data_IF_233428085908
#
_entry.id   IF_233428085908
#
_cell.length_a   1.000
_cell.length_b   1.000
_cell.length_c   1.000
_cell.angle_alpha   90.00
_cell.angle_beta   90.00
_cell.angle_gamma   90.00
#
_symmetry.space_group_name_H-M   'P 1'
#
loop_
_entity.id
_entity.type
_entity.pdbx_description
1 polymer ?
#
# COMPACT_ATOMS: atom_id res chain seq x y z
N UNK A 1 -20.83 30.98 -10.91
CA UNK A 1 -20.55 30.05 -10.11
C UNK A 1 -22.27 29.67 -9.57
N UNK A 2 -22.76 28.33 -9.02
CA UNK A 2 -23.23 27.95 -7.77
C UNK A 2 -22.40 26.09 -7.56
N UNK A 3 -21.61 26.76 -6.43
CA UNK A 3 -21.24 25.77 -5.38
C UNK A 3 -22.15 24.16 -5.14
N UNK A 4 -21.53 23.27 -5.53
CA UNK A 4 -22.13 22.18 -5.34
C UNK A 4 -21.14 21.84 -3.95
N UNK A 5 -22.41 21.77 -2.69
CA UNK A 5 -21.53 20.72 -1.47
C UNK A 5 -21.75 19.26 -1.02
N UNK A 6 -20.74 18.67 -0.53
CA UNK A 6 -20.68 17.60 -0.52
C UNK A 6 -20.95 16.86 -1.43
N UNK A 7 -19.57 15.73 -1.89
CA UNK A 7 -19.72 14.15 -2.13
C UNK A 7 -19.89 13.12 -1.27
N UNK A 8 -20.49 11.97 -1.31
CA UNK A 8 -20.95 10.96 -0.25
C UNK A 8 -19.16 10.27 -0.19
N UNK A 9 -19.11 9.62 1.19
CA UNK A 9 -18.16 8.29 1.64
C UNK A 9 -18.85 7.01 0.26
N UNK A 10 -18.21 7.23 -0.91
CA UNK A 10 -17.50 6.41 -1.97
C UNK A 10 -17.14 4.78 -2.03
N UNK A 11 -18.10 3.66 -2.70
CA UNK A 11 -17.25 2.38 -2.66
C UNK A 11 -15.78 2.53 -3.38
N UNK A 12 -15.46 2.01 -2.95
CA UNK A 12 -13.22 2.58 -3.06
C UNK A 12 -13.50 1.95 -4.09
N UNK A 13 -12.64 2.24 -5.06
CA UNK A 13 -11.89 1.75 -6.48
C UNK A 13 -11.09 0.54 -6.40
N UNK A 14 -11.04 -0.69 -5.40
CA UNK A 14 -10.44 -1.51 -4.57
C UNK A 14 -11.67 -2.83 -4.84
N UNK A 15 -11.44 -3.93 -4.90
CA UNK A 15 -12.12 -4.69 -4.91
C UNK A 15 -11.09 -6.25 -4.56
N UNK A 16 -11.46 -6.76 -3.05
CA UNK A 16 -12.91 -6.70 -2.57
C UNK A 16 -12.75 -5.17 -1.87
N UNK A 17 -13.66 -4.62 -1.34
CA UNK A 17 -13.75 -3.68 -0.44
C UNK A 17 -13.17 -3.39 1.02
N UNK A 18 -12.29 -2.83 1.34
CA UNK A 18 -11.86 -3.17 2.83
C UNK A 18 -13.09 -2.88 3.77
N UNK A 19 -12.95 -3.09 4.80
CA UNK A 19 -14.08 -3.18 5.39
C UNK A 19 -14.64 -1.76 6.43
N UNK A 20 -13.05 -0.45 6.05
CA UNK A 20 -13.71 0.53 6.95
C UNK A 20 -12.44 1.23 5.25
N UNK A 21 -12.88 2.67 4.83
CA UNK A 21 -12.59 3.39 3.87
C UNK A 21 -12.67 4.86 4.18
N UNK A 22 -11.43 5.32 3.42
CA UNK A 22 -11.25 6.91 3.98
C UNK A 22 -10.34 7.58 2.53
N UNK A 23 -10.87 8.47 2.13
CA UNK A 23 -9.89 8.83 0.92
C UNK A 23 -9.76 10.62 1.77
N UNK A 24 -8.53 10.79 0.52
CA UNK A 24 -8.47 12.18 0.91
C UNK A 24 -8.66 12.88 -0.87
N UNK A 25 -8.63 14.76 -0.59
CA UNK A 25 -9.13 15.13 -1.90
C UNK A 25 -7.55 15.14 -3.10
N UNK A 26 -6.63 14.94 -2.73
CA UNK A 26 -5.44 14.65 -3.43
C UNK A 26 -4.80 13.64 -3.80
N UNK A 27 -4.16 13.25 -5.08
CA UNK A 27 -3.04 12.34 -5.16
C UNK A 27 -1.73 12.35 -5.02
N UNK A 28 -1.01 11.25 -4.46
CA UNK A 28 0.44 11.79 -4.20
C UNK A 28 1.11 10.92 -5.06
N UNK A 29 2.14 11.47 -5.69
CA UNK A 29 3.09 11.20 -6.82
C UNK A 29 4.06 10.31 -6.17
N UNK A 30 4.47 8.61 -6.54
CA UNK A 30 5.37 7.82 -6.30
C UNK A 30 6.44 8.20 -7.45
N UNK A 31 7.64 7.77 -6.63
CA UNK A 31 8.81 7.68 -7.08
C UNK A 31 9.27 5.82 -7.15
N UNK A 32 8.52 5.34 -8.62
CA UNK A 32 8.76 4.01 -9.03
C UNK A 32 10.24 3.46 -9.11
N UNK A 33 11.04 4.39 -9.58
CA UNK A 33 12.62 4.03 -9.21
C UNK A 33 13.25 4.06 -8.30
N UNK A 34 12.47 4.93 -7.43
CA UNK A 34 13.61 4.85 -5.66
C UNK A 34 12.55 4.46 -4.95
N UNK A 35 11.21 4.02 -5.21
CA UNK A 35 10.44 3.24 -4.17
C UNK A 35 11.05 1.68 -3.45
N UNK A 36 11.18 1.72 -1.97
CA UNK A 36 12.12 0.98 -1.21
C UNK A 36 10.63 0.62 -0.05
N UNK A 37 10.51 -1.27 -0.19
CA UNK A 37 9.62 -1.49 0.86
C UNK A 37 10.61 -1.73 2.23
N UNK A 38 10.36 -1.15 3.32
CA UNK A 38 11.06 -1.63 4.72
C UNK A 38 10.05 -2.66 5.81
N UNK A 39 10.47 -3.89 5.78
CA UNK A 39 9.81 -4.79 6.66
C UNK A 39 10.22 -4.74 7.95
N UNK A 40 9.12 -4.38 9.23
CA UNK A 40 9.81 -3.96 10.59
C UNK A 40 9.14 -4.95 11.31
N UNK A 41 9.32 -5.08 12.74
CA UNK A 41 8.26 -5.84 13.81
C UNK A 41 8.94 -7.55 13.52
N UNK A 42 8.92 -7.81 12.72
CA UNK A 42 9.40 -9.47 12.34
C UNK A 42 10.76 -9.69 11.51
N UNK A 43 10.90 -10.84 11.36
CA UNK A 43 12.03 -11.31 10.15
C UNK A 43 11.55 -12.34 9.38
N UNK A 44 10.58 -11.96 8.04
CA UNK A 44 10.02 -13.04 7.55
C UNK A 44 10.28 -13.35 5.73
N UNK A 45 11.47 -14.06 5.61
CA UNK A 45 11.78 -14.38 4.43
C UNK A 45 11.08 -14.18 3.37
N UNK A 46 10.06 -15.09 3.22
CA UNK A 46 8.34 -15.33 2.45
C UNK A 46 8.23 -13.83 2.20
N UNK A 47 7.85 -13.11 3.29
CA UNK A 47 6.84 -11.40 3.07
C UNK A 47 8.35 -10.82 2.39
N UNK A 48 9.73 -11.16 2.81
CA UNK A 48 10.76 -10.27 2.08
C UNK A 48 10.79 -10.06 0.56
N UNK A 49 10.62 -11.76 0.35
CA UNK A 49 10.52 -12.22 -1.14
C UNK A 49 9.46 -11.64 -1.77
N UNK A 50 7.86 -11.83 -1.23
CA UNK A 50 7.04 -11.63 -1.47
C UNK A 50 7.06 -9.51 -1.95
N UNK A 51 7.91 -8.54 -1.10
CA UNK A 51 7.85 -7.51 -1.36
C UNK A 51 8.84 -7.13 -2.29
N UNK A 52 9.98 -7.74 -2.61
CA UNK A 52 10.82 -7.81 -3.74
C UNK A 52 10.00 -8.12 -4.96
N UNK A 53 8.98 -8.76 -4.92
CA UNK A 53 8.46 -9.17 -6.32
C UNK A 53 7.28 -8.22 -6.45
N UNK A 54 6.55 -8.08 -5.56
CA UNK A 54 5.40 -6.91 -5.66
C UNK A 54 6.53 -5.77 -6.03
N UNK A 55 7.34 -4.97 -5.46
CA UNK A 55 7.67 -4.39 -5.80
C UNK A 55 8.33 -3.91 -8.04
N UNK A 56 9.07 -5.14 -8.15
CA UNK A 56 8.84 -5.46 -9.74
C UNK A 56 7.37 -5.67 -10.63
N UNK A 57 6.29 -6.54 -9.92
CA UNK A 57 5.09 -6.46 -10.89
C UNK A 57 4.29 -5.09 -10.83
N UNK A 58 4.60 -4.68 -9.32
CA UNK A 58 4.14 -2.85 -9.62
C UNK A 58 4.17 -1.57 -10.28
N UNK A 59 5.30 -1.73 -10.63
CA UNK A 59 6.11 -1.17 -11.99
C UNK A 59 6.88 -1.97 -13.04
N UNK A 60 6.50 -2.47 -14.26
CA UNK A 60 6.67 -2.88 -15.02
C UNK A 60 7.50 -2.14 -16.16
N UNK A 61 6.92 -0.81 -15.85
CA UNK A 61 7.89 0.04 -16.81
C UNK A 61 8.62 1.19 -15.53
N UNK A 62 9.56 0.60 -15.21
CA UNK A 62 10.48 1.45 -14.73
C UNK A 62 11.18 2.57 -15.62
N UNK A 63 10.51 3.83 -15.52
CA UNK A 63 11.12 4.95 -16.07
C UNK A 63 12.33 5.85 -15.09
N UNK A 64 13.33 6.07 -15.64
CA UNK A 64 14.62 7.20 -14.87
C UNK A 64 13.38 7.88 -13.75
N UNK A 65 13.69 8.02 -13.00
CA UNK A 65 12.88 8.90 -11.73
C UNK A 65 13.03 10.57 -12.26
N UNK A 66 12.08 10.79 -12.89
CA UNK A 66 11.61 12.01 -13.03
C UNK A 66 10.09 12.67 -12.06
N UNK A 67 9.98 11.67 -10.90
CA UNK A 67 9.35 11.92 -10.13
C UNK A 67 9.44 13.43 -9.74
N UNK A 68 7.98 14.20 -9.24
CA UNK A 68 8.40 15.34 -8.39
C UNK A 68 8.94 15.76 -7.12
N UNK A 69 9.53 16.76 -6.63
CA UNK A 69 9.91 16.65 -5.32
C UNK A 69 9.02 16.51 -4.61
N UNK A 70 9.12 15.57 -3.53
CA UNK A 70 8.26 15.71 -2.50
C UNK A 70 7.18 14.25 -2.84
N UNK A 71 7.58 13.62 -3.72
CA UNK A 71 6.60 11.88 -3.98
C UNK A 71 7.29 11.11 -3.07
N UNK A 72 6.54 10.12 -3.07
CA UNK A 72 6.57 8.91 -2.38
C UNK A 72 7.35 8.13 -2.60
N UNK A 73 8.68 7.64 -1.54
CA UNK A 73 9.63 6.63 -2.03
C UNK A 73 9.55 5.53 -1.13
N UNK A 74 8.91 5.64 -0.05
CA UNK A 74 8.99 4.53 0.82
C UNK A 74 7.79 4.06 1.50
N UNK A 75 8.00 2.77 1.81
CA UNK A 75 6.42 2.05 2.45
C UNK A 75 7.01 1.24 3.45
N UNK A 76 6.84 1.61 4.50
CA UNK A 76 7.05 0.80 6.12
C UNK A 76 5.66 -0.34 6.12
N UNK A 77 6.38 -1.18 5.94
CA UNK A 77 5.96 -2.02 6.36
C UNK A 77 5.98 -2.92 7.74
N UNK A 78 4.73 -2.97 8.56
CA UNK A 78 5.09 -3.55 10.54
C UNK A 78 3.99 -4.76 10.35
N UNK A 79 4.61 -5.99 10.57
CA UNK A 79 4.03 -6.82 10.99
C UNK A 79 4.68 -7.60 12.35
N UNK A 80 3.73 -7.91 13.50
CA UNK A 80 4.06 -8.20 14.50
C UNK A 80 4.44 -9.68 14.49
N UNK A 81 3.97 -10.65 13.94
CA UNK A 81 4.37 -11.82 13.80
C UNK A 81 4.09 -12.95 12.58
N UNK A 82 5.32 -12.88 12.17
CA UNK A 82 5.26 -13.46 10.89
C UNK A 82 5.76 -15.16 10.80
N UNK A 83 5.27 -15.78 11.71
CA UNK A 83 5.68 -17.38 12.37
C UNK A 83 4.36 -18.19 12.31
N UNK A 84 3.40 -17.06 11.77
CA UNK A 84 1.99 -18.26 11.74
C UNK A 84 2.02 -18.62 11.02
N UNK A 85 1.17 -20.40 10.87
CA UNK A 85 1.17 -20.80 9.76
C UNK A 85 -0.57 -20.52 9.53
N UNK A 86 -0.73 -20.77 8.03
CA UNK A 86 -1.88 -20.90 7.55
C UNK A 86 -3.20 -21.28 7.84
N UNK A 87 -4.10 -20.98 8.48
CA UNK A 87 -5.17 -21.67 9.30
C UNK A 87 -6.60 -21.06 9.10
N UNK A 88 -7.65 -21.99 9.29
CA UNK A 88 -8.52 -21.40 9.41
C UNK A 88 -8.75 -20.56 10.76
N UNK A 89 -9.26 -19.06 10.61
CA UNK A 89 -9.28 -18.11 12.04
C UNK A 89 -7.65 -17.26 11.99
N UNK A 90 -7.05 -17.44 10.93
CA UNK A 90 -5.36 -16.63 11.23
C UNK A 90 -6.01 -15.19 10.73
N UNK A 91 -5.05 -14.10 11.58
CA UNK A 91 -5.46 -12.76 11.74
C UNK A 91 -5.61 -12.55 9.97
N UNK A 92 -5.78 -11.73 9.39
CA UNK A 92 -5.54 -11.43 7.82
C UNK A 92 -5.79 -9.78 7.77
N UNK A 93 -6.18 -9.56 9.45
CA UNK A 93 -6.23 -7.62 9.12
C UNK A 93 -5.30 -6.83 8.75
N UNK A 94 -5.52 -5.79 8.28
CA UNK A 94 -4.91 -4.99 8.48
C UNK A 94 -5.04 -3.85 8.45
N UNK A 95 -4.18 -2.71 8.36
CA UNK A 95 -3.99 -1.36 8.08
C UNK A 95 -3.30 -0.59 7.20
N UNK A 96 -3.77 0.09 6.21
CA UNK A 96 -2.83 0.94 5.46
C UNK A 96 -3.21 2.22 5.44
N UNK A 97 -2.53 3.06 5.34
CA UNK A 97 -2.23 4.88 5.29
C UNK A 97 -1.41 5.36 4.13
N UNK A 98 -1.96 6.25 3.42
CA UNK A 98 -1.14 6.94 2.66
C UNK A 98 -1.13 8.64 2.34
N UNK A 99 -0.49 8.83 2.66
CA UNK A 99 0.12 10.39 2.91
C UNK A 99 0.02 10.99 1.79
N UNK A 100 0.28 12.13 2.01
CA UNK A 100 0.71 13.02 0.75
C UNK A 100 2.00 13.34 0.55
N UNK A 101 2.57 13.25 1.93
CA UNK A 101 4.38 13.14 1.86
C UNK A 101 4.66 12.42 3.01
N UNK A 102 5.74 11.69 2.70
CA UNK A 102 6.09 10.75 3.95
C UNK A 102 6.43 9.14 3.41
N UNK A 103 5.91 8.08 4.40
CA UNK A 103 6.32 7.05 3.85
C UNK A 103 4.61 6.64 3.78
N UNK A 104 4.34 5.54 2.82
CA UNK A 104 3.45 4.68 2.87
C UNK A 104 3.47 3.60 4.02
N UNK A 105 2.11 4.04 5.28
CA UNK A 105 2.81 2.54 6.35
C UNK A 105 1.13 1.52 6.14
N UNK A 106 2.04 0.63 6.15
CA UNK A 106 1.52 -0.75 6.48
C UNK A 106 1.48 -1.37 7.82
N UNK A 107 0.24 -1.88 8.43
CA UNK A 107 0.46 -2.30 9.79
C UNK A 107 -0.80 -4.24 9.47
N UNK A 108 0.05 -4.66 9.83
CA UNK A 108 -0.97 -6.13 10.29
C UNK A 108 -0.49 -7.30 11.59
N UNK A 109 -1.31 -7.85 11.77
CA UNK A 109 -0.80 -8.68 12.53
C UNK A 109 0.08 -9.66 12.21
N UNK A 110 -0.35 -10.09 11.34
CA UNK A 110 0.58 -11.53 10.52
C UNK A 110 1.14 -11.31 9.53
N UNK A 111 1.38 -11.92 8.24
CA UNK A 111 1.86 -11.98 7.43
C UNK A 111 0.99 -11.55 5.79
N UNK A 112 -0.01 -12.44 6.70
CA UNK A 112 -1.43 -12.94 5.58
C UNK A 112 -2.21 -11.17 5.49
N UNK A 113 -2.25 -10.55 6.70
CA UNK A 113 -2.83 -9.15 6.42
C UNK A 113 -1.09 -8.06 6.11
N UNK A 114 -0.22 -8.31 5.89
CA UNK A 114 0.45 -7.45 4.76
C UNK A 114 0.20 -7.84 3.59
N UNK A 115 -0.18 -9.18 2.88
CA UNK A 115 -0.48 -9.76 1.44
C UNK A 115 -1.33 -9.54 1.26
N UNK A 116 -2.64 -8.67 1.75
CA UNK A 116 -3.87 -8.09 1.31
C UNK A 116 -4.00 -6.35 1.68
N UNK A 117 -2.67 -5.98 2.31
CA UNK A 117 -2.24 -4.84 2.43
C UNK A 117 -1.78 -4.07 0.80
N UNK A 118 -0.56 -5.08 0.44
CA UNK A 118 0.02 -4.99 -0.91
C UNK A 118 -1.05 -5.25 -2.19
N UNK A 119 -1.71 -6.00 -2.28
CA UNK A 119 -2.66 -6.55 -2.91
C UNK A 119 -3.48 -4.81 -3.11
N UNK A 120 -4.21 -4.72 -2.00
CA UNK A 120 -5.28 -3.27 -2.05
C UNK A 120 -3.90 -2.31 -2.34
N UNK A 121 -2.71 -1.72 -2.30
CA UNK A 121 -1.91 -1.01 -2.40
C UNK A 121 -1.94 -0.71 -4.18
N UNK A 122 -1.39 -2.04 -4.66
CA UNK A 122 -1.30 -2.44 -5.86
C UNK A 122 -2.76 -1.94 -6.72
N UNK A 123 -4.07 -2.20 -6.21
CA UNK A 123 -4.96 -1.76 -6.91
C UNK A 123 -5.22 0.02 -7.18
N UNK A 124 -4.34 0.97 -5.83
CA UNK A 124 -4.65 2.25 -5.67
C UNK A 124 -3.23 2.62 -6.66
N UNK A 125 -2.44 2.29 -7.16
CA UNK A 125 -1.66 2.90 -7.46
C UNK A 125 -1.92 2.54 -8.77
N UNK A 126 -2.05 4.27 -9.78
CA UNK A 126 -2.17 4.83 -10.93
C UNK A 126 -1.18 5.45 -11.35
N UNK A 127 -0.96 4.70 -13.45
CA UNK A 127 -0.22 5.19 -14.27
C UNK A 127 -0.47 6.60 -15.14
N UNK A 128 0.27 7.51 -15.01
CA UNK A 128 0.04 8.47 -15.88
C UNK A 128 0.70 8.34 -17.35
N UNK A 129 0.35 7.74 -18.07
CA UNK A 129 0.94 7.73 -19.72
C UNK A 129 0.91 8.65 -20.68
#
# INVERSE_FOLDING_TARGET
SPRRPSTLTGVPPIWPAPRIWGSGSRAAAVDSARLQFHLRGCRCPDLQAALRRFRLSMFPHQSPSDAPPGSLVTVQVHVEDCTKPLQMGVDESYSLSIPVKGPIDIHSRTQYGAYHALETLSQLVTFDF
#
